data_IF_898540436715
#
_entry.id   IF_898540436715
#
_cell.length_a   1.000
_cell.length_b   1.000
_cell.length_c   1.000
_cell.angle_alpha   90.00
_cell.angle_beta   90.00
_cell.angle_gamma   90.00
#
_symmetry.space_group_name_H-M   'P 1'
#
loop_
_entity.id
_entity.type
_entity.pdbx_description
1 polymer ?
#
# COMPACT_ATOMS: atom_id res chain seq x y z
N UNK A 1 5.86 2.84 -20.38
CA UNK A 1 5.05 2.99 -18.86
C UNK A 1 6.27 3.59 -18.07
N UNK A 2 5.70 4.21 -16.83
CA UNK A 2 7.21 4.49 -16.04
C UNK A 2 7.42 3.82 -15.41
N UNK A 3 6.88 2.76 -15.48
CA UNK A 3 7.74 1.44 -14.41
C UNK A 3 7.28 0.03 -15.40
N UNK A 4 8.50 -0.66 -15.44
CA UNK A 4 8.45 -1.77 -16.18
C UNK A 4 8.80 -2.87 -15.51
N UNK A 5 8.71 -4.11 -15.88
CA UNK A 5 8.72 -5.77 -15.26
C UNK A 5 10.25 -5.22 -14.83
N UNK A 6 11.29 -5.13 -15.76
CA UNK A 6 12.67 -5.29 -15.28
C UNK A 6 12.60 -3.95 -14.45
N UNK A 7 12.52 -3.23 -14.09
CA UNK A 7 12.60 -2.15 -12.95
C UNK A 7 11.93 -2.35 -11.78
N UNK A 8 10.86 -3.77 -11.66
CA UNK A 8 10.54 -4.72 -10.53
C UNK A 8 11.53 -5.90 -10.24
N UNK A 9 12.14 -6.11 -11.19
CA UNK A 9 12.98 -7.47 -10.55
C UNK A 9 14.31 -6.43 -10.29
N UNK A 10 15.09 -5.48 -11.06
CA UNK A 10 16.08 -4.81 -10.20
C UNK A 10 15.96 -4.22 -8.79
N UNK A 11 14.33 -3.79 -8.37
CA UNK A 11 13.92 -3.10 -7.64
C UNK A 11 14.42 -4.64 -6.31
N UNK A 12 13.57 -5.64 -6.66
CA UNK A 12 13.79 -7.02 -5.83
C UNK A 12 15.37 -7.29 -5.65
N UNK A 13 16.05 -7.57 -6.62
CA UNK A 13 17.59 -7.72 -6.60
C UNK A 13 18.41 -6.90 -5.68
N UNK A 14 18.30 -5.21 -5.61
CA UNK A 14 18.02 -5.15 -4.61
C UNK A 14 18.03 -4.70 -3.10
N UNK A 15 16.46 -5.15 -2.83
CA UNK A 15 15.92 -5.08 -1.64
C UNK A 15 15.56 -6.11 -0.58
N UNK A 16 15.73 -7.41 -1.98
CA UNK A 16 15.10 -9.09 -1.60
C UNK A 16 15.83 -9.50 -0.09
N UNK A 17 16.95 -8.74 0.26
CA UNK A 17 17.91 -9.37 1.60
C UNK A 17 16.88 -8.32 2.93
N UNK A 18 16.35 -7.20 2.63
CA UNK A 18 15.85 -6.43 3.50
C UNK A 18 14.58 -6.47 3.69
N UNK A 19 13.88 -6.93 3.01
CA UNK A 19 12.25 -7.48 2.92
C UNK A 19 12.22 -8.83 3.68
N UNK A 20 10.74 -9.15 3.92
CA UNK A 20 10.46 -10.54 4.60
C UNK A 20 9.55 -10.97 2.64
N UNK A 21 10.05 -12.02 2.65
CA UNK A 21 9.15 -12.75 1.62
C UNK A 21 7.91 -13.24 2.80
N UNK A 22 6.37 -12.14 2.19
CA UNK A 22 4.91 -12.08 3.10
C UNK A 22 4.51 -13.56 2.70
N UNK A 23 3.91 -14.18 3.52
CA UNK A 23 2.75 -15.73 3.12
C UNK A 23 1.93 -15.12 2.51
N UNK A 24 1.48 -16.37 1.40
CA UNK A 24 -0.30 -16.40 0.98
C UNK A 24 -0.94 -17.05 2.02
N UNK A 25 -1.97 -16.53 2.09
CA UNK A 25 -2.91 -17.46 3.49
C UNK A 25 -4.26 -17.55 3.04
N UNK A 26 -4.58 -18.93 3.54
CA UNK A 26 -6.12 -19.15 2.88
C UNK A 26 -6.55 -19.72 4.52
N UNK A 27 -7.75 -19.79 4.45
CA UNK A 27 -8.72 -20.39 5.33
C UNK A 27 -10.10 -20.83 4.92
N UNK A 28 -10.09 -22.30 5.57
CA UNK A 28 -11.40 -22.96 4.99
C UNK A 28 -12.81 -22.40 4.93
N UNK A 29 -12.60 -21.35 6.24
CA UNK A 29 -13.80 -20.70 7.26
C UNK A 29 -14.18 -19.71 6.33
N UNK A 30 -13.00 -18.66 6.17
CA UNK A 30 -13.01 -17.94 5.52
C UNK A 30 -13.79 -18.07 3.60
N UNK A 31 -13.28 -19.12 3.36
CA UNK A 31 -13.45 -19.17 1.85
C UNK A 31 -15.08 -19.81 1.92
N UNK A 32 -15.66 -20.63 3.22
CA UNK A 32 -16.97 -20.74 3.43
C UNK A 32 -17.92 -19.44 3.37
N UNK A 33 -17.59 -18.34 4.09
CA UNK A 33 -17.96 -17.23 4.51
C UNK A 33 -18.08 -16.21 2.59
N UNK A 34 -17.12 -16.30 1.86
CA UNK A 34 -16.69 -15.79 0.53
C UNK A 34 -17.55 -16.66 -0.05
N UNK A 35 -17.73 -17.67 0.04
CA UNK A 35 -18.58 -18.46 -1.07
C UNK A 35 -17.14 -19.19 -2.42
N UNK A 36 -15.67 -18.75 -1.53
CA UNK A 36 -15.13 -19.28 -3.01
C UNK A 36 -13.95 -19.14 -2.34
N UNK A 37 -12.29 -19.77 -2.73
CA UNK A 37 -11.31 -19.69 -2.10
C UNK A 37 -10.60 -18.62 -2.36
N UNK A 38 -10.12 -18.14 -1.22
CA UNK A 38 -9.62 -16.97 -0.62
C UNK A 38 -7.90 -17.02 -0.58
N UNK A 39 -7.17 -16.20 -1.08
CA UNK A 39 -5.76 -16.19 -0.77
C UNK A 39 -5.36 -15.19 -0.67
N UNK A 40 -4.69 -14.68 0.78
CA UNK A 40 -4.63 -13.69 1.27
C UNK A 40 -3.09 -13.00 1.29
N UNK A 41 -2.52 -12.43 0.49
CA UNK A 41 -1.03 -11.84 0.93
C UNK A 41 -0.95 -11.15 2.13
N UNK A 42 -0.09 -11.15 2.64
CA UNK A 42 -0.28 -11.10 4.35
C UNK A 42 0.75 -9.73 4.12
N UNK A 43 1.06 -8.78 3.54
CA UNK A 43 1.70 -7.22 3.65
C UNK A 43 1.99 -6.92 5.39
N UNK A 44 0.63 -6.95 6.09
CA UNK A 44 0.61 -6.86 7.71
C UNK A 44 1.80 -7.58 8.36
N UNK A 45 2.76 -8.27 7.73
CA UNK A 45 3.53 -9.34 8.12
C UNK A 45 4.90 -8.96 7.80
N UNK A 46 4.87 -8.04 6.65
CA UNK A 46 6.24 -7.07 7.03
C UNK A 46 6.82 -6.32 7.93
N UNK A 47 8.08 -6.40 7.78
CA UNK A 47 8.92 -5.84 8.93
C UNK A 47 8.28 -4.84 9.44
N UNK A 48 7.91 -3.35 8.90
CA UNK A 48 7.40 -2.37 9.33
C UNK A 48 5.59 -2.77 9.59
N UNK A 49 5.16 -3.58 9.79
CA UNK A 49 3.53 -4.18 9.25
C UNK A 49 2.95 -3.55 8.26
N UNK A 50 3.52 -3.09 6.90
CA UNK A 50 2.61 -3.03 5.54
C UNK A 50 3.52 -3.13 4.44
N UNK A 51 3.45 -3.22 3.44
CA UNK A 51 3.70 -2.93 2.42
C UNK A 51 4.83 -1.66 1.91
N UNK A 52 4.48 -0.94 2.43
CA UNK A 52 5.78 0.74 2.36
C UNK A 52 6.98 0.34 2.76
N UNK A 53 7.23 -0.51 3.02
CA UNK A 53 8.80 -1.05 3.37
C UNK A 53 9.67 -1.31 2.45
N UNK A 54 8.60 -1.82 1.10
CA UNK A 54 8.83 -2.31 -0.07
C UNK A 54 9.52 -1.39 -0.85
N UNK A 55 8.61 -0.43 -1.08
CA UNK A 55 9.35 0.62 -1.96
C UNK A 55 10.03 2.10 -1.12
N UNK A 56 10.13 2.24 0.28
CA UNK A 56 11.25 2.93 1.09
C UNK A 56 12.78 2.51 0.99
N UNK A 57 12.66 0.93 0.71
CA UNK A 57 13.99 0.43 0.89
C UNK A 57 14.38 0.71 -0.83
N UNK A 58 13.61 0.25 -1.52
CA UNK A 58 13.63 0.53 -3.27
C UNK A 58 14.31 1.68 -3.52
N UNK A 59 13.74 2.63 -3.39
CA UNK A 59 13.95 4.50 -3.47
C UNK A 59 15.35 4.93 -3.20
N UNK A 60 15.14 4.25 -1.82
CA UNK A 60 16.57 4.41 -0.71
C UNK A 60 17.75 3.57 -1.96
N UNK A 61 17.57 2.52 -2.21
CA UNK A 61 18.41 2.03 -2.77
C UNK A 61 19.29 2.70 -4.05
N UNK A 62 18.36 3.43 -4.55
CA UNK A 62 18.85 4.05 -5.80
C UNK A 62 19.90 5.35 -5.67
N UNK A 63 19.55 5.84 -4.30
CA UNK A 63 20.53 6.84 -4.38
C UNK A 63 21.63 7.00 -4.38
N UNK A 64 22.37 7.77 -5.06
CA UNK A 64 23.76 7.75 -5.17
C UNK A 64 24.56 7.99 -3.31
N UNK A 65 25.51 7.68 -3.44
CA UNK A 65 26.54 7.97 -1.75
C UNK A 65 26.33 8.96 -1.32
N UNK A 66 26.70 10.60 -2.51
CA UNK A 66 26.17 11.73 -2.47
C UNK A 66 25.04 12.25 -1.87
N UNK A 67 23.60 11.64 -2.43
CA UNK A 67 22.33 11.88 -1.97
C UNK A 67 22.37 10.84 -0.36
N UNK A 68 22.62 10.06 -0.20
CA UNK A 68 22.36 9.21 0.65
C UNK A 68 23.42 10.19 2.01
N UNK A 69 24.38 10.27 1.86
CA UNK A 69 25.17 11.52 2.97
C UNK A 69 23.98 12.71 2.82
N UNK A 70 23.47 13.06 2.85
CA UNK A 70 22.30 13.82 2.32
C UNK A 70 21.70 14.06 3.36
N UNK A 71 21.16 12.70 3.18
CA UNK A 71 19.62 12.32 3.77
C UNK A 71 18.38 12.21 3.08
N UNK A 72 17.27 11.69 3.48
CA UNK A 72 16.06 11.77 2.77
C UNK A 72 15.00 12.46 3.57
N UNK A 73 13.69 12.92 2.65
CA UNK A 73 13.00 13.28 3.72
C UNK A 73 11.70 13.13 2.92
N UNK A 74 10.79 12.77 3.90
CA UNK A 74 9.20 12.56 3.56
C UNK A 74 8.02 12.95 4.15
N UNK A 75 6.76 13.40 3.74
CA UNK A 75 5.79 13.70 4.66
C UNK A 75 4.68 12.27 4.87
N UNK A 76 4.14 12.43 5.91
CA UNK A 76 3.23 11.03 6.22
C UNK A 76 3.40 11.12 7.77
N UNK A 77 2.23 10.45 8.39
CA UNK A 77 2.17 9.98 9.68
C UNK A 77 1.64 8.43 9.98
N UNK A 78 1.93 7.85 8.89
CA UNK A 78 1.18 6.47 8.81
C UNK A 78 2.23 5.83 8.46
N UNK A 79 2.02 4.36 7.63
CA UNK A 79 2.95 3.58 6.83
C UNK A 79 3.88 4.11 6.18
N UNK A 80 4.17 4.89 5.50
CA UNK A 80 4.92 5.44 4.15
C UNK A 80 6.15 6.12 5.87
N UNK A 81 6.08 6.73 6.45
CA UNK A 81 6.97 7.37 7.48
C UNK A 81 7.69 6.30 8.57
N UNK A 82 7.05 5.17 8.73
CA UNK A 82 8.01 4.12 9.46
C UNK A 82 8.56 3.31 8.28
N UNK A 83 8.44 2.77 7.11
CA UNK A 83 8.91 2.64 6.20
C UNK A 83 10.33 3.10 5.35
N UNK A 84 9.67 4.65 5.67
CA UNK A 84 11.69 5.67 5.31
C UNK A 84 12.35 5.71 6.78
N UNK A 85 11.84 5.48 7.87
CA UNK A 85 12.87 5.79 8.51
C UNK A 85 13.32 4.18 9.08
N UNK A 86 12.82 3.11 8.79
CA UNK A 86 13.82 1.73 9.01
C UNK A 86 14.82 1.81 8.30
N UNK A 87 14.47 1.81 6.61
CA UNK A 87 14.78 1.97 5.53
C UNK A 87 16.11 2.79 6.09
N UNK A 88 16.04 3.77 5.94
CA UNK A 88 16.84 4.83 6.40
C UNK A 88 18.22 4.69 7.16
N UNK A 89 17.70 3.92 7.97
CA UNK A 89 18.54 3.45 9.49
C UNK A 89 19.41 2.23 8.31
N UNK A 90 19.03 1.39 8.05
CA UNK A 90 19.65 0.17 7.21
C UNK A 90 21.16 0.55 5.96
N UNK A 91 19.80 1.41 5.31
CA UNK A 91 21.09 2.13 4.05
C UNK A 91 22.12 3.09 4.96
N UNK A 92 22.09 3.44 6.45
CA UNK A 92 22.85 3.98 7.11
C UNK A 92 22.75 5.73 6.26
N UNK A 93 21.74 6.11 6.18
CA UNK A 93 21.35 7.71 5.77
C UNK A 93 20.30 8.14 6.80
N UNK A 94 20.30 9.36 6.83
CA UNK A 94 19.41 10.51 8.16
C UNK A 94 17.79 10.17 7.04
N UNK A 95 16.62 10.17 8.27
CA UNK A 95 15.31 10.28 7.31
C UNK A 95 14.96 11.57 8.30
N UNK A 96 14.16 12.80 7.47
CA UNK A 96 13.27 13.61 8.37
C UNK A 96 12.00 13.63 7.76
N UNK A 97 11.33 13.29 8.89
CA UNK A 97 9.77 12.70 8.60
C UNK A 97 9.10 13.91 8.84
N UNK A 98 7.86 14.28 8.07
CA UNK A 98 7.25 15.77 8.20
C UNK A 98 6.02 14.97 8.60
N UNK A 99 5.63 15.38 9.84
CA UNK A 99 4.03 14.82 10.74
C UNK A 99 3.40 16.21 10.92
N UNK A 100 1.99 15.56 10.82
CA UNK A 100 0.73 16.56 11.87
C UNK A 100 1.33 16.61 13.38
N UNK A 101 0.77 17.54 13.95
CA UNK A 101 0.65 17.91 15.44
C UNK A 101 0.00 16.94 15.97
N UNK A 102 -1.20 16.28 15.39
CA UNK A 102 -2.37 15.76 15.88
C UNK A 102 -2.00 14.31 15.51
N UNK A 103 -0.41 13.87 15.31
CA UNK A 103 -0.86 12.65 14.28
C UNK A 103 -0.67 11.63 15.93
N UNK A 104 -1.15 10.21 15.94
CA UNK A 104 -1.10 9.58 16.42
C UNK A 104 0.08 9.26 17.65
N UNK A 105 0.16 9.37 18.72
CA UNK A 105 1.77 9.58 19.13
C UNK A 105 2.24 7.89 19.63
N UNK A 106 1.37 7.05 19.13
CA UNK A 106 2.44 5.60 19.16
C UNK A 106 2.76 5.88 17.39
N UNK A 107 2.74 6.46 16.89
CA UNK A 107 2.99 6.29 15.45
C UNK A 107 3.87 7.34 14.99
N UNK A 108 3.98 8.65 15.63
CA UNK A 108 5.41 9.40 15.76
C UNK A 108 6.43 8.56 16.66
N UNK A 109 6.10 7.82 18.16
CA UNK A 109 7.05 7.60 18.34
C UNK A 109 7.71 6.25 17.51
N UNK A 110 6.89 5.49 17.33
CA UNK A 110 7.56 4.18 16.21
C UNK A 110 8.00 4.94 15.31
N UNK A 111 7.59 6.06 14.35
CA UNK A 111 8.84 6.39 13.36
C UNK A 111 10.31 6.83 14.01
N UNK A 112 10.26 7.88 15.31
CA UNK A 112 11.39 7.84 15.94
C UNK A 112 12.12 6.71 16.22
N UNK A 113 11.45 5.41 17.17
CA UNK A 113 11.89 3.95 17.48
C UNK A 113 12.60 3.72 16.23
N UNK A 114 12.35 4.16 14.70
CA UNK A 114 13.29 3.56 13.71
C UNK A 114 14.41 4.17 13.08
N UNK A 115 14.53 5.49 13.85
CA UNK A 115 15.86 6.57 13.72
C UNK A 115 15.41 7.47 12.94
N UNK A 116 14.10 7.79 12.81
CA UNK A 116 14.16 9.32 11.93
C UNK A 116 14.11 10.56 13.14
N UNK A 117 14.23 11.51 12.46
CA UNK A 117 13.80 12.72 12.51
C UNK A 117 12.35 13.36 12.67
N UNK A 118 11.63 13.74 13.31
CA UNK A 118 10.25 14.33 13.46
C UNK A 118 10.24 15.76 13.38
N UNK A 119 9.73 16.30 12.31
CA UNK A 119 9.34 17.79 12.14
C UNK A 119 7.93 17.96 12.44
N UNK A 120 7.46 18.69 13.14
CA UNK A 120 5.86 18.53 13.24
C UNK A 120 5.36 19.86 12.09
N UNK A 121 4.14 19.99 12.02
CA UNK A 121 3.29 21.08 11.30
C UNK A 121 1.80 21.26 11.93
N UNK A 122 1.57 22.42 11.85
CA UNK A 122 -0.30 22.42 12.01
C UNK A 122 -0.55 22.02 10.74
N UNK A 123 -1.83 21.47 10.94
CA UNK A 123 -2.65 21.04 9.60
C UNK A 123 -3.72 22.43 9.86
N UNK A 124 -3.67 22.37 8.37
CA UNK A 124 -4.89 23.47 7.96
C UNK A 124 -4.34 24.80 8.34
N UNK A 125 -2.80 25.08 8.65
CA UNK A 125 -2.18 26.48 8.69
C UNK A 125 -1.08 26.23 7.95
N UNK A 126 -0.21 25.24 8.03
CA UNK A 126 0.75 24.92 7.80
C UNK A 126 0.86 23.99 6.72
N UNK A 127 1.58 23.97 5.32
CA UNK A 127 1.76 23.11 4.38
C UNK A 127 3.30 22.02 4.30
N UNK A 128 2.80 21.07 4.54
CA UNK A 128 3.79 19.87 4.53
C UNK A 128 4.72 19.52 3.31
N UNK A 129 4.08 20.15 2.21
CA UNK A 129 4.81 20.52 0.86
C UNK A 129 6.03 21.16 0.88
N UNK A 130 5.54 22.60 1.88
CA UNK A 130 6.41 23.46 1.73
C UNK A 130 7.38 23.61 2.28
N UNK A 131 6.96 23.13 4.05
CA UNK A 131 8.06 22.52 4.57
C UNK A 131 8.89 21.48 4.36
N UNK A 132 8.42 20.49 3.65
CA UNK A 132 9.06 19.73 3.08
C UNK A 132 10.09 19.75 1.87
N UNK A 133 9.88 20.55 0.67
CA UNK A 133 10.84 21.40 -0.01
C UNK A 133 11.54 22.39 0.61
N UNK A 134 11.25 23.38 1.93
CA UNK A 134 12.43 24.08 2.13
C UNK A 134 13.73 23.01 3.19
N UNK A 135 13.20 22.26 3.38
CA UNK A 135 13.93 21.69 4.53
C UNK A 135 14.78 20.59 3.29
N UNK A 136 14.00 20.49 2.26
CA UNK A 136 14.95 19.84 1.36
C UNK A 136 15.74 20.18 0.37
N UNK A 137 15.68 21.38 0.17
CA UNK A 137 16.45 22.84 -0.32
C UNK A 137 17.54 22.59 0.47
N UNK A 138 17.43 23.28 1.63
CA UNK A 138 18.41 23.79 2.70
C UNK A 138 19.51 23.09 2.87
N UNK A 139 18.74 21.83 3.23
CA UNK A 139 20.28 20.80 4.13
C UNK A 139 20.46 19.52 2.45
N UNK A 140 19.71 20.04 1.33
CA UNK A 140 20.02 18.80 -0.19
C UNK A 140 19.15 17.84 0.48
N UNK A 141 17.98 17.58 0.92
CA UNK A 141 17.28 15.90 1.37
C UNK A 141 16.79 15.39 -0.01
N UNK A 142 16.77 14.23 -0.12
CA UNK A 142 15.70 13.69 -1.08
C UNK A 142 14.50 13.33 -0.58
N UNK A 143 13.70 13.83 -1.78
CA UNK A 143 12.23 13.90 -1.25
C UNK A 143 11.83 12.43 -1.80
N UNK A 144 11.03 11.42 -0.73
CA UNK A 144 10.58 10.13 -0.81
C UNK A 144 9.33 10.19 -1.10
N UNK A 145 8.36 9.96 -2.26
CA UNK A 145 7.34 10.05 -2.52
C UNK A 145 6.19 8.98 -2.08
N UNK A 146 5.01 9.05 -1.27
CA UNK A 146 4.10 7.39 -0.74
C UNK A 146 3.84 6.26 -1.75
N UNK A 147 4.13 7.21 -3.09
CA UNK A 147 3.41 5.99 -4.46
C UNK A 147 3.95 6.47 -5.68
N UNK A 148 4.17 7.97 -6.11
CA UNK A 148 4.25 8.33 -7.34
C UNK A 148 5.58 8.63 -7.70
N UNK A 149 6.28 7.76 -7.46
CA UNK A 149 7.80 8.13 -7.73
C UNK A 149 8.35 6.77 -8.34
N UNK A 150 8.92 5.97 -9.44
CA UNK A 150 9.34 5.29 -10.21
C UNK A 150 9.97 3.67 -9.08
N UNK A 151 10.58 4.11 -8.70
CA UNK A 151 11.11 3.47 -8.04
C UNK A 151 10.65 3.16 -6.76
N UNK A 152 9.70 3.58 -5.59
CA UNK A 152 8.63 3.37 -4.97
C UNK A 152 7.69 2.33 -5.46
N UNK A 153 7.42 2.78 -6.85
CA UNK A 153 6.45 1.79 -7.28
C UNK A 153 6.74 0.65 -7.70
N UNK A 154 8.46 0.27 -8.33
CA UNK A 154 8.99 -1.14 -8.75
C UNK A 154 9.06 -1.87 -7.44
N UNK A 155 9.48 -1.23 -6.17
CA UNK A 155 9.89 -1.37 -4.56
C UNK A 155 8.50 -2.48 -4.69
N UNK A 156 7.00 -1.57 -4.70
CA UNK A 156 5.89 -2.05 -4.46
C UNK A 156 5.96 -3.37 -5.14
N UNK A 157 5.94 -3.28 -6.39
CA UNK A 157 5.82 -4.57 -7.52
C UNK A 157 6.24 -5.62 -7.35
N UNK A 158 7.18 -6.03 -6.02
CA UNK A 158 8.14 -6.92 -5.73
C UNK A 158 7.09 -7.69 -5.23
N UNK A 159 5.55 -7.06 -4.44
CA UNK A 159 4.65 -8.19 -3.67
C UNK A 159 3.84 -9.13 -5.26
N UNK A 160 3.91 -8.51 -5.95
CA UNK A 160 3.54 -8.92 -7.61
C UNK A 160 4.57 -10.06 -7.88
N UNK A 161 5.85 -10.35 -7.87
CA UNK A 161 6.80 -11.19 -8.05
C UNK A 161 6.66 -12.27 -6.91
N UNK A 162 6.60 -12.01 -5.76
CA UNK A 162 6.19 -13.18 -4.93
C UNK A 162 4.90 -13.77 -5.03
N UNK A 163 3.79 -12.93 -5.87
CA UNK A 163 2.41 -13.59 -5.99
C UNK A 163 2.87 -14.69 -7.03
N UNK A 164 3.44 -14.21 -8.11
CA UNK A 164 3.70 -14.58 -9.53
C UNK A 164 4.73 -16.53 -8.63
N UNK A 165 5.53 -16.35 -7.69
CA UNK A 165 6.61 -17.35 -7.62
C UNK A 165 5.37 -18.50 -6.52
N UNK A 166 4.18 -17.81 -6.07
CA UNK A 166 3.42 -18.50 -4.91
C UNK A 166 2.41 -18.83 -5.47
N UNK A 167 1.64 -18.52 -6.94
CA UNK A 167 0.90 -19.21 -7.41
C UNK A 167 1.13 -20.54 -8.14
N UNK A 168 2.83 -20.18 -8.84
CA UNK A 168 3.36 -21.30 -9.15
C UNK A 168 3.80 -22.51 -8.16
N UNK A 169 4.17 -22.42 -7.19
CA UNK A 169 4.58 -22.75 -5.82
C UNK A 169 3.50 -23.95 -5.34
N UNK A 170 2.01 -23.22 -5.14
CA UNK A 170 0.90 -23.90 -4.93
C UNK A 170 -0.23 -24.54 -5.84
N UNK A 171 0.54 -24.22 -6.89
CA UNK A 171 -0.32 -24.55 -8.05
C UNK A 171 -2.14 -24.08 -8.26
N UNK A 172 -1.97 -22.87 -8.18
CA UNK A 172 -3.53 -22.49 -7.72
C UNK A 172 -3.99 -21.37 -9.45
N UNK A 173 -5.42 -21.56 -9.71
CA UNK A 173 -5.89 -21.22 -11.16
C UNK A 173 -6.40 -19.77 -10.98
N UNK A 174 -5.53 -18.84 -10.83
CA UNK A 174 -6.04 -17.68 -10.76
C UNK A 174 -6.44 -16.77 -11.69
N UNK A 175 -7.43 -16.23 -12.03
CA UNK A 175 -7.92 -15.04 -13.21
C UNK A 175 -7.99 -13.34 -12.63
N UNK A 176 -7.87 -13.21 -11.20
CA UNK A 176 -8.40 -12.17 -10.36
C UNK A 176 -7.58 -11.92 -9.10
N UNK A 177 -6.74 -10.60 -8.94
CA UNK A 177 -6.05 -9.96 -7.80
C UNK A 177 -7.24 -8.77 -7.52
N UNK A 178 -7.81 -8.56 -6.44
CA UNK A 178 -7.73 -7.09 -5.42
C UNK A 178 -7.05 -7.27 -5.04
N UNK A 179 -7.10 -5.45 -5.00
CA UNK A 179 -5.80 -4.81 -4.50
C UNK A 179 -6.33 -3.43 -3.94
N UNK A 180 -6.20 -2.85 -2.76
CA UNK A 180 -6.36 -1.56 -2.19
C UNK A 180 -5.74 -0.26 -2.79
N UNK A 181 -6.23 0.61 -3.13
CA UNK A 181 -5.74 1.53 -3.78
C UNK A 181 -6.23 3.02 -3.48
N UNK A 182 -4.99 3.74 -2.77
CA UNK A 182 -4.62 5.53 -2.54
C UNK A 182 -4.08 5.65 -4.17
N UNK A 183 -2.77 6.24 -3.78
CA UNK A 183 -2.38 7.09 -5.17
C UNK A 183 -1.95 5.54 -5.98
N UNK A 184 -2.04 5.01 -5.73
CA UNK A 184 -1.94 3.59 -6.69
C UNK A 184 -0.49 3.27 -6.49
N UNK A 185 0.47 3.00 -5.75
CA UNK A 185 2.19 3.15 -6.04
C UNK A 185 2.03 1.52 -6.26
N UNK A 186 0.88 0.54 -5.25
CA UNK A 186 1.11 -1.10 -4.72
C UNK A 186 0.48 -1.54 -6.30
N UNK A 187 -0.84 -1.04 -6.22
CA UNK A 187 -1.53 -1.78 -7.38
C UNK A 187 -0.61 -1.35 -8.94
N UNK A 188 0.16 -0.42 -9.11
CA UNK A 188 0.45 -0.16 -10.10
C UNK A 188 1.87 -1.23 -10.25
N UNK A 189 2.30 -1.27 -9.48
CA UNK A 189 3.69 -2.18 -9.26
C UNK A 189 3.35 -3.66 -9.68
N UNK A 190 1.95 -3.76 -8.21
CA UNK A 190 1.23 -5.52 -8.75
C UNK A 190 0.59 -5.42 -10.28
N UNK A 191 0.28 -5.13 -10.65
CA UNK A 191 -0.39 -5.41 -12.50
C UNK A 191 0.72 -5.20 -13.82
N UNK A 192 2.01 -4.16 -12.90
CA UNK A 192 3.17 -4.51 -13.77
C UNK A 192 3.67 -6.04 -13.72
N UNK A 193 3.93 -6.43 -12.68
CA UNK A 193 4.52 -7.65 -12.42
C UNK A 193 3.34 -8.48 -12.83
N UNK A 194 2.06 -8.88 -12.71
CA UNK A 194 1.39 -9.80 -12.88
C UNK A 194 1.29 -9.56 -14.95
N UNK A 195 1.07 -8.43 -15.15
CA UNK A 195 1.00 -8.44 -16.72
C UNK A 195 2.28 -9.11 -17.09
N UNK A 196 3.58 -9.10 -17.12
CA UNK A 196 4.70 -9.56 -16.91
C UNK A 196 4.85 -11.06 -16.86
N UNK A 197 4.11 -11.58 -16.01
CA UNK A 197 4.56 -13.40 -15.69
C UNK A 197 3.16 -14.22 -15.57
N UNK A 198 1.74 -13.17 -15.92
CA UNK A 198 0.51 -14.11 -15.51
C UNK A 198 -0.80 -13.43 -15.99
N UNK A 199 0.23 -12.89 -17.45
CA UNK A 199 -0.78 -12.00 -18.54
C UNK A 199 -2.63 -12.30 -18.56
N UNK A 200 -2.92 -13.66 -18.50
CA UNK A 200 -3.93 -13.77 -17.93
C UNK A 200 -5.08 -13.54 -16.86
N UNK A 201 -4.36 -13.26 -15.78
CA UNK A 201 -4.38 -12.67 -14.35
C UNK A 201 -5.05 -10.75 -14.31
N UNK A 202 -6.26 -10.60 -13.98
CA UNK A 202 -6.50 -8.93 -13.69
C UNK A 202 -6.52 -8.75 -12.62
N UNK A 203 -5.37 -7.19 -12.54
CA UNK A 203 -6.10 -6.76 -11.06
C UNK A 203 -6.96 -5.80 -11.35
N UNK A 204 -7.57 -6.15 -10.01
CA UNK A 204 -8.79 -4.89 -9.84
C UNK A 204 -8.55 -4.05 -8.53
N UNK A 205 -8.53 -2.66 -8.29
CA UNK A 205 -8.34 -1.76 -7.47
C UNK A 205 -9.41 -1.73 -6.54
N UNK A 206 -9.46 -1.64 -5.05
CA UNK A 206 -10.18 -1.43 -4.57
C UNK A 206 -10.33 0.08 -3.22
N UNK A 207 -11.33 0.80 -3.13
CA UNK A 207 -11.34 1.71 -2.49
C UNK A 207 -12.30 2.13 -1.52
N UNK A 208 -12.33 2.76 -0.81
CA UNK A 208 -13.66 3.74 0.36
C UNK A 208 -14.89 3.87 -0.59
N UNK A 209 -15.71 4.16 -0.16
CA UNK A 209 -17.11 4.87 -0.97
C UNK A 209 -16.87 5.87 -0.49
N UNK A 210 -17.03 6.91 -1.57
CA UNK A 210 -16.43 8.38 -1.98
C UNK A 210 -15.23 8.53 -2.29
N UNK A 211 -14.40 7.55 -2.01
CA UNK A 211 -12.88 7.87 -2.07
C UNK A 211 -12.45 6.92 -3.27
N UNK A 212 -13.14 6.67 -4.21
CA UNK A 212 -12.78 5.63 -5.18
C UNK A 212 -12.71 6.09 -6.86
N UNK A 213 -11.63 7.32 -6.41
CA UNK A 213 -11.08 8.17 -7.52
C UNK A 213 -10.66 7.47 -8.42
N UNK A 214 -9.43 6.30 -8.03
CA UNK A 214 -8.85 5.63 -9.37
C UNK A 214 -9.81 4.66 -9.70
N UNK A 215 -10.96 3.60 -9.31
CA UNK A 215 -12.04 3.49 -9.91
C UNK A 215 -12.54 3.88 -10.91
N UNK A 216 -13.50 5.53 -10.66
CA UNK A 216 -13.38 6.45 -11.75
C UNK A 216 -12.80 7.03 -12.70
N UNK A 217 -10.99 7.01 -12.36
CA UNK A 217 -10.38 7.64 -13.28
C UNK A 217 -10.25 6.81 -14.27
N UNK A 218 -10.62 5.25 -13.89
CA UNK A 218 -10.04 3.89 -14.91
C UNK A 218 -10.95 4.20 -15.85
N UNK A 219 -12.55 4.05 -15.57
CA UNK A 219 -13.73 4.27 -16.12
C UNK A 219 -14.03 5.12 -17.14
N UNK A 220 -13.38 6.56 -16.69
CA UNK A 220 -13.82 7.94 -17.23
C UNK A 220 -12.28 7.81 -18.49
N UNK A 221 -11.90 6.79 -18.28
CA UNK A 221 -9.91 7.44 -18.93
C UNK A 221 -9.29 8.46 -18.65
N UNK A 222 -9.36 8.87 -17.66
CA UNK A 222 -8.91 10.19 -17.56
C UNK A 222 -8.92 10.56 -15.66
N UNK A 223 -7.35 11.17 -15.13
CA UNK A 223 -7.66 11.47 -14.09
C UNK A 223 -8.79 12.10 -13.36
N UNK A 224 -9.26 11.82 -12.16
CA UNK A 224 -10.63 12.51 -11.50
C UNK A 224 -10.14 12.76 -9.96
N UNK A 225 -10.60 13.44 -9.20
CA UNK A 225 -10.33 14.08 -7.93
C UNK A 225 -11.79 13.31 -7.08
N UNK A 226 -11.81 13.40 -5.85
CA UNK A 226 -12.67 12.99 -4.92
C UNK A 226 -12.92 14.83 -4.38
N UNK A 227 -13.81 14.82 -4.04
CA UNK A 227 -14.90 15.46 -3.22
C UNK A 227 -13.99 16.38 -1.94
N UNK A 228 -13.53 15.13 -1.47
CA UNK A 228 -13.01 15.72 0.34
C UNK A 228 -12.26 14.99 0.13
N UNK A 229 -11.32 14.62 1.19
CA UNK A 229 -10.03 14.14 1.58
C UNK A 229 -10.01 13.50 2.67
N UNK A 230 -11.23 13.73 4.04
CA UNK A 230 -11.51 13.20 4.93
C UNK A 230 -12.76 12.48 4.98
N UNK A 231 -12.61 11.78 5.62
CA UNK A 231 -14.36 11.01 5.85
C UNK A 231 -14.69 9.32 5.75
N UNK A 232 -13.49 8.80 5.69
CA UNK A 232 -13.63 7.30 5.28
C UNK A 232 -12.42 6.95 6.91
N UNK A 233 -12.51 5.84 7.66
CA UNK A 233 -11.38 4.74 8.53
C UNK A 233 -10.64 4.51 7.78
N UNK A 234 -10.52 4.43 6.13
CA UNK A 234 -9.44 4.05 5.42
C UNK A 234 -8.05 4.86 5.46
N UNK A 235 -8.37 5.86 6.36
CA UNK A 235 -7.02 6.68 5.85
C UNK A 235 -6.14 6.99 5.28
N UNK A 236 -5.42 5.72 5.24
CA UNK A 236 -4.04 5.45 4.80
C UNK A 236 -3.91 5.20 3.06
N UNK A 237 -5.55 5.26 2.29
CA UNK A 237 -6.08 5.23 1.11
C UNK A 237 -6.51 6.49 0.72
N UNK A 238 -6.89 7.30 1.73
CA UNK A 238 -7.80 8.45 1.17
C UNK A 238 -6.53 9.22 0.40
N UNK A 239 -6.60 9.61 -1.10
CA UNK A 239 -5.62 10.30 -1.77
C UNK A 239 -6.53 11.61 -2.42
N UNK A 240 -5.92 12.75 -2.90
CA UNK A 240 -6.98 13.31 -3.13
C UNK A 240 -7.26 12.83 -5.05
N UNK A 241 -6.50 12.38 -5.34
CA UNK A 241 -6.50 11.32 -6.80
C UNK A 241 -5.24 10.66 -7.54
N UNK A 242 -5.38 9.59 -8.10
CA UNK A 242 -4.81 8.59 -8.70
C UNK A 242 -3.36 9.30 -8.75
N UNK A 243 -1.84 8.96 -8.54
CA UNK A 243 -0.98 9.63 -9.44
C UNK A 243 -0.87 9.90 -10.85
N UNK A 244 0.14 10.61 -11.53
CA UNK A 244 0.39 11.19 -12.41
C UNK A 244 1.33 9.75 -13.04
N UNK A 245 2.14 9.00 -12.54
CA UNK A 245 2.93 7.82 -12.72
C UNK A 245 2.19 6.51 -12.96
N UNK A 246 0.84 6.65 -11.87
CA UNK A 246 0.52 5.01 -11.36
C UNK A 246 -0.90 5.11 -12.52
N UNK A 247 -1.41 6.37 -12.73
CA UNK A 247 -2.81 6.23 -13.33
C UNK A 247 -2.41 5.94 -14.72
N UNK A 248 -1.34 5.59 -15.60
CA UNK A 248 -1.27 5.45 -16.92
C UNK A 248 -1.21 4.08 -16.80
N UNK A 249 -0.74 3.23 -16.39
CA UNK A 249 -0.45 1.97 -15.66
C UNK A 249 -1.78 1.20 -15.27
N UNK A 250 -2.39 1.92 -14.41
CA UNK A 250 -3.81 1.18 -13.99
C UNK A 250 -4.64 1.28 -15.30
N UNK A 251 -4.52 2.61 -15.91
CA UNK A 251 -5.57 2.20 -16.68
C UNK A 251 -5.27 1.52 -18.26
N UNK A 252 -3.81 1.28 -18.37
CA UNK A 252 -4.12 0.34 -19.10
C UNK A 252 -3.91 -1.52 -18.78
N UNK A 253 -4.17 -1.71 -17.40
CA UNK A 253 -3.29 -2.99 -16.60
C UNK A 253 -4.60 -3.08 -15.94
N UNK A 254 -5.22 -1.97 -15.32
CA UNK A 254 -6.61 -2.91 -14.50
C UNK A 254 -7.55 -2.87 -15.18
N UNK A 255 -8.07 -3.77 -14.65
CA UNK A 255 -9.64 -4.44 -15.12
C UNK A 255 -10.72 -3.58 -14.86
N UNK A 256 -10.97 -2.46 -13.87
CA UNK A 256 -11.36 -2.04 -13.28
C UNK A 256 -10.89 -1.82 -11.81
N UNK A 257 -12.17 -1.32 -11.05
CA UNK A 257 -12.11 -1.06 -9.37
C UNK A 257 -13.88 -1.01 -8.67
N UNK A 258 -13.54 -1.50 -7.21
CA UNK A 258 -14.58 -1.77 -6.30
C UNK A 258 -14.53 -0.94 -5.62
N UNK A 259 -15.56 -0.23 -5.22
CA UNK A 259 -16.39 0.82 -3.75
C UNK A 259 -16.49 0.10 -2.65
N UNK A 260 -15.86 0.13 -0.84
CA UNK A 260 -16.45 -0.78 -0.15
C UNK A 260 -16.95 0.51 0.47
N UNK A 261 -17.73 -0.01 1.41
CA UNK A 261 -18.03 1.14 2.61
C UNK A 261 -16.89 0.36 4.15
N UNK A 262 -17.55 1.68 5.00
CA UNK A 262 -16.69 1.95 6.37
C UNK A 262 -16.92 0.27 7.45
N UNK A 263 -18.34 -0.19 6.98
CA UNK A 263 -19.05 -0.93 7.45
C UNK A 263 -18.41 -2.33 7.55
N UNK A 264 -18.08 -2.65 5.84
CA UNK A 264 -17.85 -3.79 5.32
C UNK A 264 -16.28 -3.70 5.56
N UNK A 265 -15.57 -3.30 5.77
CA UNK A 265 -14.26 -2.71 5.48
C UNK A 265 -13.93 -3.41 7.66
N UNK A 266 -14.47 -2.92 8.22
CA UNK A 266 -14.42 -3.04 10.07
C UNK A 266 -14.72 -4.61 10.08
N UNK A 267 -16.31 -5.04 9.04
CA UNK A 267 -16.30 -6.73 9.25
C UNK A 267 -15.02 -7.58 8.90
N UNK A 268 -14.43 -6.74 7.17
CA UNK A 268 -13.48 -7.77 6.84
C UNK A 268 -12.11 -7.59 8.30
N UNK A 269 -12.05 -6.52 8.80
CA UNK A 269 -10.90 -6.85 9.96
C UNK A 269 -11.21 -7.93 10.71
N UNK A 270 -12.12 -7.85 11.34
CA UNK A 270 -12.89 -8.73 12.09
C UNK A 270 -12.93 -10.49 11.27
N UNK A 271 -12.94 -10.46 10.21
CA UNK A 271 -12.75 -11.91 9.47
C UNK A 271 -11.24 -12.34 10.00
N UNK A 272 -10.54 -11.26 9.00
CA UNK A 272 -9.34 -11.51 9.01
C UNK A 272 -8.40 -12.18 10.46
N UNK A 273 -9.30 -11.40 11.74
CA UNK A 273 -8.67 -11.78 12.71
C UNK A 273 -9.19 -13.40 12.89
N UNK A 274 -10.53 -13.31 12.96
CA UNK A 274 -11.50 -14.38 13.63
C UNK A 274 -10.79 -15.93 12.35
N UNK A 275 -10.59 -16.08 11.29
CA UNK A 275 -10.12 -16.59 10.81
C UNK A 275 -8.46 -17.09 10.25
N UNK A 276 -7.91 -15.95 10.14
CA UNK A 276 -6.60 -16.29 9.93
C UNK A 276 -5.73 -15.89 11.34
N UNK A 277 -6.06 -15.25 12.33
CA UNK A 277 -4.71 -14.32 13.00
C UNK A 277 -4.43 -13.18 12.76
N UNK A 278 -4.84 -12.71 11.67
CA UNK A 278 -4.23 -11.46 10.98
C UNK A 278 -4.81 -10.25 11.47
N UNK A 279 -4.00 -9.28 12.28
CA UNK A 279 -4.36 -8.14 12.43
C UNK A 279 -4.19 -6.95 10.86
N UNK A 280 -5.28 -6.10 10.85
CA UNK A 280 -4.91 -5.54 9.47
C UNK A 280 -5.74 -3.98 9.82
N UNK A 281 -5.08 -3.28 9.90
CA UNK A 281 -5.98 -1.57 9.32
C UNK A 281 -7.06 -1.67 8.08
N UNK A 282 -7.33 -0.20 8.39
CA UNK A 282 -8.86 -0.74 7.79
C UNK A 282 -8.60 -0.34 6.31
N UNK A 283 -7.43 0.72 5.89
CA UNK A 283 -7.33 0.47 4.50
C UNK A 283 -6.26 -0.46 3.96
N UNK A 284 -5.69 -1.65 4.73
CA UNK A 284 -5.28 -2.43 4.49
C UNK A 284 -6.40 -3.98 4.13
N UNK A 285 -7.59 -4.14 4.90
CA UNK A 285 -9.05 -4.73 4.49
C UNK A 285 -9.71 -5.04 3.50
N UNK A 286 -9.54 -3.41 2.95
CA UNK A 286 -10.50 -3.01 1.70
C UNK A 286 -11.07 -3.86 1.06
N UNK A 287 -9.73 -4.49 0.33
CA UNK A 287 -9.76 -5.30 -1.08
C UNK A 287 -10.24 -7.30 -0.30
N UNK A 288 -10.14 -7.00 0.97
CA UNK A 288 -10.93 -8.25 1.64
C UNK A 288 -12.47 -7.77 1.46
N UNK A 289 -12.90 -6.72 2.38
CA UNK A 289 -14.44 -6.17 2.24
C UNK A 289 -14.87 -6.30 0.78
N UNK A 290 -14.04 -5.84 -0.23
CA UNK A 290 -14.37 -6.47 -1.51
C UNK A 290 -14.75 -7.63 -2.20
N UNK A 291 -13.72 -8.85 -1.37
CA UNK A 291 -14.12 -10.11 -1.46
C UNK A 291 -14.55 -10.88 -1.12
N UNK A 292 -15.40 -10.20 -0.03
CA UNK A 292 -16.46 -10.92 1.11
C UNK A 292 -18.21 -10.46 0.36
N UNK A 293 -18.11 -9.29 0.32
CA UNK A 293 -19.33 -8.47 0.30
C UNK A 293 -19.63 -7.82 -0.95
N UNK A 294 -18.53 -7.78 -2.24
CA UNK A 294 -18.64 -6.92 -3.52
C UNK A 294 -19.90 -8.27 -4.69
N UNK A 295 -20.87 -7.62 -4.96
CA UNK A 295 -21.23 -8.27 -5.96
C UNK A 295 -20.55 -8.09 -7.69
N UNK A 296 -20.98 -9.20 -8.74
CA UNK A 296 -20.39 -9.09 -9.67
C UNK A 296 -18.84 -9.24 -10.13
N UNK A 297 -17.70 -9.94 -8.90
CA UNK A 297 -16.54 -10.33 -8.57
C UNK A 297 -16.21 -10.95 -9.77
N UNK A 298 -14.98 -10.60 -10.68
CA UNK A 298 -14.80 -11.69 -11.75
C UNK A 298 -14.83 -13.03 -11.14
N UNK A 299 -15.02 -14.04 -12.35
CA UNK A 299 -14.55 -15.71 -11.88
C UNK A 299 -13.18 -15.87 -11.83
N UNK A 300 -13.09 -16.79 -10.71
CA UNK A 300 -11.61 -17.08 -10.24
C UNK A 300 -12.11 -18.51 -9.30
N UNK A 301 -11.21 -19.22 -9.86
CA UNK A 301 -11.29 -20.44 -8.85
C UNK A 301 -10.56 -19.95 -7.50
N UNK A 302 -9.39 -19.68 -7.64
CA UNK A 302 -8.64 -18.86 -6.70
C UNK A 302 -8.40 -17.44 -6.71
N UNK A 303 -9.22 -16.70 -6.10
CA UNK A 303 -9.28 -15.46 -5.89
C UNK A 303 -7.92 -14.73 -5.09
N UNK A 304 -7.03 -13.72 -5.09
CA UNK A 304 -5.97 -13.35 -4.77
C UNK A 304 -6.47 -12.08 -4.33
N UNK A 305 -6.09 -11.54 -2.76
CA UNK A 305 -6.64 -10.54 -2.34
C UNK A 305 -5.13 -9.87 -1.38
N UNK A 306 -4.84 -8.82 -1.81
CA UNK A 306 -3.74 -8.14 -0.95
C UNK A 306 -4.45 -7.61 0.29
N UNK A 307 -3.75 -7.42 1.19
CA UNK A 307 -3.90 -7.30 2.98
C UNK A 307 -2.54 -5.99 2.72
N UNK A 308 -2.36 -4.76 2.95
CA UNK A 308 -1.63 -4.36 2.66
C UNK A 308 -0.86 -3.70 3.72
N UNK A 309 -1.91 -3.98 4.82
CA UNK A 309 -1.12 -3.41 6.48
C UNK A 309 -1.58 -3.49 7.67
N UNK A 310 -1.23 -3.30 8.69
CA UNK A 310 -1.61 -3.92 9.89
C UNK A 310 -1.18 -2.80 11.27
N UNK A 311 -0.76 -2.08 10.45
CA UNK A 311 -0.72 -0.71 11.42
C UNK A 311 -2.04 -0.11 12.14
N UNK A 312 -2.94 -0.56 12.51
CA UNK A 312 -3.86 -0.27 13.33
C UNK A 312 -3.98 0.13 14.57
N UNK A 313 -4.35 1.19 15.11
CA UNK A 313 -4.51 1.49 16.43
C UNK A 313 -5.50 0.90 17.56
N UNK A 314 -5.49 0.48 18.68
CA UNK A 314 -5.95 -0.12 19.69
C UNK A 314 -7.55 0.22 19.22
N UNK A 315 -7.99 1.21 19.57
CA UNK A 315 -9.89 1.87 19.45
C UNK A 315 -10.19 1.02 18.17
N UNK A 316 -9.79 1.42 17.17
CA UNK A 316 -10.48 1.44 15.78
C UNK A 316 -10.19 -0.35 15.51
N UNK A 317 -9.20 -0.99 16.16
CA UNK A 317 -8.93 -2.63 16.25
C UNK A 317 -10.68 -3.32 16.96
N UNK A 318 -10.14 -2.13 18.33
CA UNK A 318 -11.69 -3.17 18.96
C UNK A 318 -12.96 -2.82 18.78
N UNK A 319 -12.93 -1.40 18.12
CA UNK A 319 -14.58 -1.00 17.27
C UNK A 319 -15.04 -2.21 16.14
N UNK A 320 -13.92 -2.97 15.36
CA UNK A 320 -13.89 -3.95 14.25
C UNK A 320 -14.01 -5.08 14.95
N UNK A 321 -13.86 -5.00 15.83
CA UNK A 321 -13.86 -6.80 16.71
C UNK A 321 -15.08 -6.80 17.49
N UNK A 322 -15.98 -5.40 17.54
CA UNK A 322 -17.29 -5.44 18.31
C UNK A 322 -18.22 -5.18 17.09
N UNK A 323 -18.07 -4.99 15.94
CA UNK A 323 -19.01 -4.75 14.98
C UNK A 323 -19.75 -5.82 14.98
N UNK A 324 -21.08 -5.91 14.26
CA UNK A 324 -22.54 -7.29 14.16
C UNK A 324 -22.21 -7.58 12.87
#
# INVERSE_FOLDING_TARGET
>A
MAVNFTDIEEAHRRIAHLIAKTPLLNSPRLDAIAGRRLWLKAEPLQITGSFKFRGACSAISTLSDEARSRGVIAYSSGNHAQGIALAATLFKTRATIVMPHDAPANKVANTRAYGADVVHYERGVESREDIGADLGKKHGLTLIKPYDDPAVIAGQGTVGLELSDQIAELGLSVSAVLCCCGGGGLSAGIATAMAATHPDVTLYTVEPEGFDDTARSISLGKRVANETEQGSICDAIVTPSPGELTFPILKALAGGGYAVSDTQVMRAMRYAFDTLKLVTEPGGAVALAAALFAQDLPPSDDLLVIISGGNVDEDMFTKALTIS
#
